data_IF_707735482655
#
_entry.id   IF_707735482655
#
_cell.length_a   1.000
_cell.length_b   1.000
_cell.length_c   1.000
_cell.angle_alpha   90.00
_cell.angle_beta   90.00
_cell.angle_gamma   90.00
#
_symmetry.space_group_name_H-M   'P 1'
#
loop_
_entity.id
_entity.type
_entity.pdbx_description
1 polymer ?
#
# COMPACT_ATOMS: atom_id res chain seq x y z
N UNK A 1 17.90 -24.10 56.25
CA UNK A 1 16.87 -22.55 56.29
C UNK A 1 15.89 -23.31 55.24
N UNK A 2 14.20 -23.56 55.99
CA UNK A 2 12.80 -24.30 55.84
C UNK A 2 12.44 -23.35 54.53
N UNK A 3 12.11 -24.17 53.66
CA UNK A 3 11.26 -23.38 52.66
C UNK A 3 9.48 -23.57 52.96
N UNK A 4 9.31 -22.28 53.81
CA UNK A 4 7.93 -22.50 53.99
C UNK A 4 7.18 -22.52 52.57
N UNK A 5 6.72 -23.98 52.44
CA UNK A 5 5.34 -23.76 50.85
C UNK A 5 4.02 -23.04 51.49
N UNK A 6 3.52 -22.37 50.55
CA UNK A 6 2.33 -21.85 51.00
C UNK A 6 1.64 -22.12 49.61
N UNK A 7 0.22 -22.98 50.10
CA UNK A 7 -0.89 -23.69 49.57
C UNK A 7 -1.92 -22.50 49.38
N UNK A 8 -1.79 -21.92 48.00
CA UNK A 8 -3.05 -21.28 47.40
C UNK A 8 -4.50 -22.28 47.21
N UNK A 9 -5.29 -21.72 48.04
CA UNK A 9 -6.36 -22.21 47.62
C UNK A 9 -7.45 -21.95 47.15
N UNK A 10 -7.62 -21.59 45.96
CA UNK A 10 -8.23 -20.96 44.66
C UNK A 10 -9.65 -21.62 44.73
N UNK A 11 -10.86 -21.02 44.49
CA UNK A 11 -11.74 -21.34 44.51
C UNK A 11 -12.16 -21.50 42.56
N UNK A 12 -13.47 -21.78 42.48
CA UNK A 12 -14.25 -21.74 40.66
C UNK A 12 -14.23 -20.29 40.60
N UNK A 13 -15.20 -20.01 41.53
CA UNK A 13 -15.30 -18.35 41.68
C UNK A 13 -14.09 -17.30 40.58
N UNK A 14 -12.94 -17.92 41.79
CA UNK A 14 -11.86 -16.75 41.72
C UNK A 14 -11.23 -17.54 40.46
N UNK A 15 -10.92 -18.62 39.88
CA UNK A 15 -10.68 -19.08 38.41
C UNK A 15 -11.50 -18.33 37.24
N UNK A 16 -13.05 -18.04 37.43
CA UNK A 16 -13.40 -17.65 36.51
C UNK A 16 -13.05 -15.51 36.17
N UNK A 17 -13.03 -15.58 37.34
CA UNK A 17 -12.83 -14.31 37.30
C UNK A 17 -11.21 -14.18 37.17
N UNK A 18 -10.49 -14.65 36.77
CA UNK A 18 -9.18 -14.51 36.53
C UNK A 18 -9.14 -14.82 34.76
N UNK A 19 -9.80 -15.72 34.65
CA UNK A 19 -10.34 -16.17 33.01
C UNK A 19 -10.71 -15.13 32.36
N UNK A 20 -11.37 -14.47 32.92
CA UNK A 20 -12.51 -13.13 32.44
C UNK A 20 -11.44 -11.95 32.37
N UNK A 21 -10.65 -12.28 33.27
CA UNK A 21 -9.54 -10.70 33.55
C UNK A 21 -8.42 -10.77 32.59
N UNK A 22 -7.86 -12.23 31.84
CA UNK A 22 -7.38 -12.74 31.46
C UNK A 22 -7.50 -11.74 29.77
N UNK A 23 -8.92 -12.69 29.81
CA UNK A 23 -9.09 -12.25 28.16
C UNK A 23 -9.54 -10.83 28.40
N UNK A 24 -10.17 -10.18 29.25
CA UNK A 24 -10.13 -8.67 29.24
C UNK A 24 -8.99 -8.05 28.70
N UNK A 25 -8.05 -8.32 29.31
CA UNK A 25 -5.93 -7.80 29.54
C UNK A 25 -5.94 -7.95 27.93
N UNK A 26 -5.89 -9.24 27.15
CA UNK A 26 -5.79 -9.52 25.83
C UNK A 26 -6.50 -8.47 24.83
N UNK A 27 -7.65 -8.67 24.92
CA UNK A 27 -8.56 -7.61 24.02
C UNK A 27 -7.89 -6.02 24.28
N UNK A 28 -7.40 -5.64 25.69
CA UNK A 28 -7.05 -4.88 25.34
C UNK A 28 -5.93 -4.10 24.95
N UNK A 29 -4.81 -5.13 24.96
CA UNK A 29 -3.53 -5.13 24.49
C UNK A 29 -4.02 -5.23 22.76
N UNK A 30 -4.86 -6.08 22.22
CA UNK A 30 -5.08 -6.12 20.87
C UNK A 30 -5.58 -4.89 20.38
N UNK A 31 -6.74 -4.47 21.21
CA UNK A 31 -6.83 -2.91 20.68
C UNK A 31 -5.84 -1.76 20.59
N UNK A 32 -5.19 -1.98 21.62
CA UNK A 32 -4.79 -0.60 22.33
C UNK A 32 -3.02 -0.90 21.05
N UNK A 33 -2.56 -2.16 21.00
CA UNK A 33 -1.25 -2.16 20.56
C UNK A 33 -1.30 -2.28 18.37
N UNK A 34 -2.69 -3.00 18.34
CA UNK A 34 -2.88 -3.93 17.52
C UNK A 34 -4.02 -3.07 16.14
N UNK A 35 -4.35 -2.02 16.79
CA UNK A 35 -5.63 -1.94 16.05
C UNK A 35 -4.87 -0.02 15.87
N UNK A 36 -3.54 0.58 15.93
CA UNK A 36 -3.42 1.49 15.92
C UNK A 36 -2.75 1.65 14.52
N UNK A 37 -3.37 2.84 13.62
CA UNK A 37 -3.13 2.78 12.35
C UNK A 37 -1.35 2.96 12.17
N UNK A 38 -0.97 2.27 11.35
CA UNK A 38 0.62 2.64 11.08
C UNK A 38 0.47 3.44 9.94
N UNK A 39 0.71 4.95 9.80
CA UNK A 39 0.62 6.05 8.48
C UNK A 39 1.86 6.45 8.16
N UNK A 40 3.14 6.30 8.79
CA UNK A 40 4.38 6.87 8.74
C UNK A 40 5.19 5.52 8.34
N UNK A 41 6.67 5.77 7.76
CA UNK A 41 7.16 4.76 7.53
C UNK A 41 8.98 5.60 7.36
N UNK A 42 9.53 5.33 7.84
CA UNK A 42 10.84 5.56 7.63
C UNK A 42 11.89 4.89 6.82
N UNK A 43 12.26 5.59 5.43
CA UNK A 43 12.35 5.33 3.83
C UNK A 43 14.00 6.21 4.30
N UNK A 44 15.14 5.23 4.36
CA UNK A 44 16.39 5.31 4.52
C UNK A 44 16.92 6.81 5.62
N UNK A 45 15.86 7.63 6.38
CA UNK A 45 16.53 8.48 7.25
C UNK A 45 15.25 9.51 7.00
N UNK A 46 14.38 9.58 5.92
CA UNK A 46 13.21 10.14 5.12
C UNK A 46 11.79 9.85 6.04
N UNK A 47 10.93 10.31 7.24
CA UNK A 47 9.79 9.87 7.47
C UNK A 47 8.65 10.19 6.09
N UNK A 48 8.19 8.99 5.33
CA UNK A 48 7.12 9.11 4.77
C UNK A 48 5.53 8.88 5.28
N UNK A 49 4.79 9.70 5.37
CA UNK A 49 3.61 9.98 5.22
C UNK A 49 2.54 9.61 4.33
N UNK A 50 1.64 8.88 4.96
CA UNK A 50 0.60 7.72 4.05
C UNK A 50 -1.16 8.19 4.52
N UNK A 51 -1.52 8.30 3.70
CA UNK A 51 -2.91 8.85 3.61
C UNK A 51 -3.74 7.72 4.62
N UNK A 52 -3.67 6.27 3.81
CA UNK A 52 -4.27 5.14 4.72
C UNK A 52 -2.94 4.66 5.21
N UNK A 53 -3.59 3.09 6.18
CA UNK A 53 -2.84 2.46 7.25
C UNK A 53 -2.25 1.65 6.40
N UNK A 54 -0.82 1.48 6.30
CA UNK A 54 -0.33 0.66 5.74
C UNK A 54 -0.42 -0.77 6.25
N UNK A 55 -0.97 -1.03 7.26
CA UNK A 55 -0.99 -3.04 7.30
C UNK A 55 -2.36 -3.11 6.71
N UNK A 56 -3.29 -2.17 6.28
CA UNK A 56 -4.49 -2.39 5.91
C UNK A 56 -4.32 -2.64 4.21
N UNK A 57 -3.41 -1.73 3.70
CA UNK A 57 -2.97 -1.51 2.49
C UNK A 57 -2.25 -2.88 2.07
N UNK A 58 -1.43 -3.23 2.91
CA UNK A 58 -0.32 -4.55 2.71
C UNK A 58 -1.56 -5.70 2.18
N UNK A 59 -2.59 -6.04 2.82
CA UNK A 59 -3.70 -7.22 2.69
C UNK A 59 -4.47 -6.91 1.63
N UNK A 60 -3.85 -5.75 0.79
CA UNK A 60 -4.49 -5.95 -0.62
C UNK A 60 -3.45 -6.48 -1.89
N UNK A 61 -4.48 -7.40 -2.22
CA UNK A 61 -4.02 -8.49 -3.34
C UNK A 61 -3.78 -7.69 -4.56
N UNK A 62 -2.61 -8.69 -4.91
CA UNK A 62 -1.56 -8.28 -5.93
C UNK A 62 -1.11 -9.44 -6.41
N UNK A 63 -0.96 -9.55 -7.75
CA UNK A 63 -0.65 -10.69 -8.55
C UNK A 63 0.64 -11.43 -8.48
N UNK A 64 1.54 -10.10 -8.37
CA UNK A 64 3.00 -10.52 -8.72
C UNK A 64 3.51 -9.30 -8.23
N UNK A 65 4.00 -8.76 -7.04
CA UNK A 65 4.88 -7.84 -6.26
C UNK A 65 6.06 -8.03 -6.94
N UNK A 66 6.41 -8.84 -7.29
CA UNK A 66 7.81 -8.65 -7.53
C UNK A 66 8.09 -7.76 -9.15
N UNK A 67 6.86 -8.26 -10.18
CA UNK A 67 6.52 -7.76 -11.55
C UNK A 67 6.99 -6.43 -10.87
N UNK A 68 5.78 -6.09 -10.32
CA UNK A 68 5.48 -4.45 -10.32
C UNK A 68 6.79 -3.56 -9.73
N UNK A 69 7.93 -3.86 -8.89
CA UNK A 69 8.67 -3.54 -8.32
C UNK A 69 9.64 -3.47 -9.26
N UNK A 70 10.40 -4.29 -10.33
CA UNK A 70 11.07 -4.75 -11.42
C UNK A 70 10.52 -3.68 -12.30
N UNK A 71 9.66 -3.23 -12.83
CA UNK A 71 8.85 -2.47 -13.68
C UNK A 71 8.96 -0.92 -13.58
N UNK A 72 9.49 -0.57 -12.28
CA UNK A 72 10.18 0.69 -11.81
C UNK A 72 11.45 0.75 -11.84
N UNK A 73 12.01 -0.24 -11.62
CA UNK A 73 13.33 -0.06 -11.04
C UNK A 73 14.13 -0.81 -11.86
N UNK A 74 13.69 -1.55 -12.99
CA UNK A 74 14.67 -1.81 -13.84
C UNK A 74 15.73 -0.53 -14.86
N UNK A 75 16.73 -0.82 -14.80
CA UNK A 75 17.71 0.15 -15.46
C UNK A 75 17.56 0.65 -16.97
N UNK A 76 16.84 0.02 -17.73
CA UNK A 76 16.28 0.53 -19.22
C UNK A 76 15.24 1.53 -18.87
N UNK A 77 14.76 1.55 -17.67
CA UNK A 77 13.41 2.46 -17.67
C UNK A 77 14.08 3.53 -17.26
N UNK A 78 13.31 4.70 -18.60
CA UNK A 78 13.87 6.23 -18.23
C UNK A 78 12.91 7.15 -18.19
N UNK A 79 11.31 6.47 -17.71
CA UNK A 79 10.48 7.44 -17.76
C UNK A 79 9.23 6.93 -17.11
N UNK A 80 8.34 7.27 -15.18
CA UNK A 80 7.26 6.85 -15.20
C UNK A 80 5.95 7.77 -15.63
N UNK A 81 5.29 7.12 -16.30
CA UNK A 81 3.79 7.83 -16.90
C UNK A 81 2.87 7.36 -16.48
N UNK A 82 2.00 8.22 -15.48
CA UNK A 82 0.80 8.29 -14.77
C UNK A 82 0.03 7.80 -15.80
N UNK A 83 -1.07 7.09 -16.29
CA UNK A 83 -2.26 7.08 -17.09
C UNK A 83 -2.92 7.20 -16.21
N UNK A 84 -4.30 7.89 -17.18
CA UNK A 84 -5.68 8.29 -16.42
C UNK A 84 -6.51 8.20 -17.74
N UNK A 85 -7.55 7.82 -17.31
CA UNK A 85 -8.77 8.55 -18.11
C UNK A 85 -9.92 9.82 -17.39
N UNK A 86 -10.40 10.59 -18.35
CA UNK A 86 -11.44 11.63 -18.13
C UNK A 86 -12.69 10.65 -17.25
N UNK A 87 -12.81 11.29 -16.21
CA UNK A 87 -14.26 10.70 -15.56
C UNK A 87 -14.64 11.48 -14.11
N UNK A 88 -15.79 11.10 -13.47
CA UNK A 88 -15.92 11.84 -12.65
C UNK A 88 -15.24 11.87 -11.53
N UNK A 89 -14.27 10.88 -11.18
CA UNK A 89 -13.38 10.67 -10.18
C UNK A 89 -12.49 11.62 -10.18
N UNK A 90 -11.89 12.24 -10.90
CA UNK A 90 -10.60 12.75 -11.54
C UNK A 90 -9.47 13.56 -10.58
N UNK A 91 -10.85 14.51 -9.61
CA UNK A 91 -10.08 14.96 -8.10
C UNK A 91 -9.46 13.58 -7.71
N UNK A 92 -9.71 12.53 -7.45
CA UNK A 92 -9.98 11.23 -6.59
C UNK A 92 -8.23 11.02 -7.41
N UNK A 93 -8.54 10.73 -8.33
CA UNK A 93 -7.39 10.23 -9.38
C UNK A 93 -5.97 11.58 -9.38
N UNK A 94 -6.11 12.69 -8.75
CA UNK A 94 -5.38 13.58 -9.09
C UNK A 94 -4.63 13.46 -7.64
N UNK A 95 -5.47 13.67 -6.99
CA UNK A 95 -4.78 12.95 -5.21
C UNK A 95 -3.65 11.78 -5.20
N UNK A 96 -4.34 10.77 -5.59
CA UNK A 96 -3.63 9.42 -5.73
C UNK A 96 -2.33 9.53 -6.49
N UNK A 97 -2.32 10.52 -8.27
CA UNK A 97 -1.36 10.66 -9.11
C UNK A 97 0.13 11.51 -8.72
N UNK A 98 -0.68 12.30 -7.37
CA UNK A 98 -0.02 13.35 -7.06
C UNK A 98 1.06 12.44 -5.87
N UNK A 99 0.25 11.61 -4.96
CA UNK A 99 0.83 11.19 -3.64
C UNK A 99 2.10 9.51 -4.55
N UNK A 100 1.50 9.25 -5.63
CA UNK A 100 2.55 8.29 -5.96
C UNK A 100 3.57 9.25 -6.72
N UNK A 101 3.84 10.24 -7.48
CA UNK A 101 4.36 10.88 -8.10
C UNK A 101 5.69 11.24 -6.81
N UNK A 102 4.47 12.47 -5.77
CA UNK A 102 5.75 12.63 -4.54
C UNK A 102 6.58 11.44 -4.02
N UNK A 103 6.19 10.56 -3.63
CA UNK A 103 6.77 9.32 -3.13
C UNK A 103 8.06 8.86 -3.87
N UNK A 104 7.52 8.27 -5.50
CA UNK A 104 8.38 8.10 -6.21
C UNK A 104 9.85 9.19 -6.01
N UNK A 105 8.86 10.50 -6.54
CA UNK A 105 10.31 11.30 -6.59
C UNK A 105 11.09 11.10 -5.49
N UNK A 106 11.19 11.87 -4.35
CA UNK A 106 11.45 11.28 -2.59
C UNK A 106 12.96 10.09 -3.23
N UNK A 107 11.99 8.84 -3.50
CA UNK A 107 12.79 7.36 -3.80
C UNK A 107 13.75 7.61 -4.23
N UNK A 108 13.62 8.10 -5.78
CA UNK A 108 14.92 8.53 -6.67
C UNK A 108 15.78 9.32 -6.33
N UNK A 109 15.65 10.28 -5.56
CA UNK A 109 16.47 11.34 -5.25
C UNK A 109 17.63 10.79 -4.36
N UNK A 110 16.53 9.79 -3.32
CA UNK A 110 17.96 9.01 -1.82
C UNK A 110 18.06 7.95 -2.90
N UNK A 111 17.59 7.66 -3.91
CA UNK A 111 18.39 6.07 -4.85
C UNK A 111 19.11 6.68 -5.68
N UNK A 112 19.58 8.03 -6.07
CA UNK A 112 20.66 8.94 -7.46
C UNK A 112 19.99 8.04 -8.30
N UNK A 113 18.81 8.00 -8.89
CA UNK A 113 18.24 7.44 -10.30
C UNK A 113 17.59 8.70 -10.79
N UNK A 114 17.61 9.20 -11.70
CA UNK A 114 16.84 10.08 -12.42
C UNK A 114 15.73 9.25 -13.81
N UNK A 115 14.79 8.94 -12.94
CA UNK A 115 13.60 8.84 -13.90
C UNK A 115 12.24 9.62 -13.69
N UNK A 116 12.23 10.29 -14.93
CA UNK A 116 10.96 11.27 -15.18
C UNK A 116 9.49 10.53 -14.81
N UNK A 117 8.85 11.40 -14.23
CA UNK A 117 7.19 11.62 -13.71
C UNK A 117 6.83 12.12 -14.19
N UNK A 118 6.13 11.53 -15.45
CA UNK A 118 5.41 12.70 -16.16
C UNK A 118 3.62 11.47 -15.78
N UNK A 119 2.53 12.76 -16.12
CA UNK A 119 1.23 12.01 -16.54
C UNK A 119 0.76 12.24 -17.99
N UNK A 120 -0.21 11.44 -18.41
CA UNK A 120 -0.96 11.66 -19.36
C UNK A 120 -2.81 11.11 -19.46
N UNK A 121 -3.39 12.10 -19.83
CA UNK A 121 -4.50 11.57 -20.11
C UNK A 121 -5.18 10.81 -21.46
N UNK A 122 -5.39 9.34 -20.90
CA UNK A 122 -5.87 8.32 -22.10
C UNK A 122 -6.49 8.36 -22.55
N UNK A 123 -7.47 7.96 -23.59
CA UNK A 123 -9.18 7.38 -24.21
C UNK A 123 -9.49 6.73 -23.56
N UNK A 124 -8.42 5.52 -23.00
CA UNK A 124 -8.95 3.77 -22.56
C UNK A 124 -7.65 3.31 -22.00
N UNK A 125 -7.86 2.20 -21.33
CA UNK A 125 -7.06 1.06 -21.04
C UNK A 125 -6.92 0.45 -21.85
N UNK A 126 -6.62 0.00 -23.47
CA UNK A 126 -6.77 -1.05 -24.16
C UNK A 126 -5.19 -0.76 -24.18
N UNK A 127 -5.14 -2.26 -24.05
CA UNK A 127 -3.52 -2.86 -24.33
C UNK A 127 -2.74 -2.40 -25.58
N UNK A 128 -3.31 -2.34 -26.58
CA UNK A 128 -2.72 -2.14 -27.88
C UNK A 128 -2.29 -0.74 -27.76
N UNK A 129 -3.15 -0.36 -27.45
CA UNK A 129 -2.67 1.61 -27.08
C UNK A 129 -1.41 1.91 -26.34
N UNK A 130 -1.96 0.69 -24.86
CA UNK A 130 -1.01 0.99 -24.08
C UNK A 130 0.29 0.72 -24.42
N UNK A 131 0.41 -0.53 -24.77
CA UNK A 131 1.22 -0.93 -25.63
C UNK A 131 2.50 -0.56 -26.84
N UNK A 132 1.69 0.60 -27.00
CA UNK A 132 2.70 1.76 -28.20
C UNK A 132 3.30 2.57 -27.42
N UNK A 133 3.08 2.51 -26.00
CA UNK A 133 3.56 4.19 -25.32
C UNK A 133 4.74 3.09 -24.41
N UNK A 134 5.10 1.97 -24.48
CA UNK A 134 6.04 1.33 -23.56
C UNK A 134 7.52 1.02 -23.78
N UNK A 135 7.69 2.55 -25.00
CA UNK A 135 9.26 2.52 -25.07
C UNK A 135 9.76 2.92 -23.59
N UNK A 136 10.62 2.33 -23.46
CA UNK A 136 11.16 3.25 -22.13
C UNK A 136 10.62 3.33 -21.15
N UNK A 137 9.39 3.50 -20.91
CA UNK A 137 8.55 3.52 -20.21
C UNK A 137 7.95 2.77 -19.72
N UNK A 138 7.71 2.91 -18.36
CA UNK A 138 6.67 2.40 -17.25
C UNK A 138 5.37 3.16 -17.00
N UNK A 139 4.36 2.21 -17.27
CA UNK A 139 3.05 3.19 -17.56
C UNK A 139 2.58 2.31 -15.90
N UNK A 140 1.97 3.60 -15.16
CA UNK A 140 0.97 3.23 -14.11
C UNK A 140 -0.61 3.76 -14.38
N UNK A 141 -1.28 2.70 -14.73
CA UNK A 141 -2.38 3.25 -15.01
C UNK A 141 -4.11 3.26 -13.71
N UNK A 142 -4.28 4.64 -13.47
CA UNK A 142 -5.31 4.38 -12.18
C UNK A 142 -6.64 4.57 -12.99
N UNK A 143 -6.81 3.32 -12.38
CA UNK A 143 -8.14 3.07 -12.71
C UNK A 143 -9.46 3.17 -11.35
N UNK A 144 -10.11 4.63 -11.72
CA UNK A 144 -11.21 4.93 -10.23
C UNK A 144 -12.16 3.96 -10.38
N UNK A 145 -13.03 4.29 -8.91
CA UNK A 145 -14.00 3.38 -8.89
C UNK A 145 -15.50 3.95 -9.75
N UNK A 146 -15.45 5.24 -10.28
CA UNK A 146 -16.35 5.02 -11.58
C UNK A 146 -16.23 3.87 -12.89
N UNK A 147 -15.07 3.38 -12.88
CA UNK A 147 -14.69 2.63 -13.74
C UNK A 147 -14.22 1.07 -13.88
N UNK A 148 -13.95 0.97 -12.46
CA UNK A 148 -12.95 -0.34 -11.72
C UNK A 148 -14.09 -0.96 -11.10
N UNK A 149 -14.41 -2.47 -10.96
CA UNK A 149 -15.19 -3.41 -10.46
C UNK A 149 -14.66 -4.49 -9.45
N UNK A 150 -12.90 -3.84 -9.79
CA UNK A 150 -12.27 -4.31 -8.86
C UNK A 150 -11.03 -3.79 -8.36
N UNK A 151 -10.52 -4.87 -6.92
CA UNK A 151 -9.24 -3.69 -6.49
C UNK A 151 -8.00 -4.50 -6.10
N UNK A 152 -7.23 -3.70 -6.57
CA UNK A 152 -6.09 -4.90 -7.09
C UNK A 152 -4.88 -3.97 -7.49
N UNK A 153 -3.87 -4.41 -7.62
CA UNK A 153 -2.95 -4.08 -8.19
C UNK A 153 -2.51 -5.24 -9.32
N UNK A 154 -2.28 -4.94 -10.60
CA UNK A 154 -1.59 -6.07 -11.59
C UNK A 154 -1.02 -5.43 -12.58
N UNK A 155 0.38 -5.87 -12.71
CA UNK A 155 1.18 -5.87 -13.33
C UNK A 155 0.99 -6.59 -15.05
N UNK A 156 1.06 -6.04 -15.96
CA UNK A 156 0.84 -6.28 -17.87
C UNK A 156 2.13 -5.87 -18.42
N UNK A 157 3.01 -6.55 -19.24
CA UNK A 157 3.86 -5.72 -20.15
C UNK A 157 4.53 -4.49 -19.51
N UNK A 158 4.41 -3.53 -20.11
CA UNK A 158 4.97 -2.01 -19.05
C UNK A 158 4.14 -1.41 -18.17
N UNK A 159 2.94 -2.06 -18.43
CA UNK A 159 1.38 -1.39 -17.57
C UNK A 159 1.49 -2.08 -15.82
N UNK A 160 1.32 -1.13 -15.42
CA UNK A 160 0.70 -1.10 -13.38
C UNK A 160 -0.46 -0.87 -13.53
N UNK A 161 -1.09 -1.16 -13.49
CA UNK A 161 -2.96 -1.54 -13.45
C UNK A 161 -3.15 -1.59 -11.27
N UNK A 162 -3.81 -0.24 -11.19
CA UNK A 162 -3.90 0.22 -9.62
C UNK A 162 -5.32 0.47 -10.35
N UNK A 163 -6.26 -0.57 -9.55
CA UNK A 163 -7.84 -0.15 -9.57
C UNK A 163 -8.50 -0.46 -8.02
N UNK A 164 -9.59 0.13 -8.06
CA UNK A 164 -10.36 0.17 -6.85
C UNK A 164 -12.01 0.12 -6.98
N UNK A 165 -12.69 -0.12 -6.08
CA UNK A 165 -14.06 -0.38 -6.57
C UNK A 165 -14.35 0.66 -5.49
N UNK A 166 -13.96 1.37 -4.53
CA UNK A 166 -14.42 2.05 -3.88
C UNK A 166 -13.27 3.44 -3.13
N UNK A 167 -13.77 4.70 -3.44
CA UNK A 167 -12.89 5.55 -2.89
C UNK A 167 -11.50 5.67 -1.76
N UNK A 168 -12.21 4.88 -0.86
CA UNK A 168 -11.35 4.07 0.54
C UNK A 168 -10.19 3.25 -0.15
N UNK A 169 -11.21 2.67 -1.16
CA UNK A 169 -10.25 1.48 -1.76
C UNK A 169 -9.18 1.71 -2.29
N UNK A 170 -9.37 2.60 -2.94
CA UNK A 170 -8.44 3.47 -4.18
C UNK A 170 -6.80 4.12 -3.32
N UNK A 171 -7.05 4.98 -2.46
CA UNK A 171 -6.18 5.18 -0.88
C UNK A 171 -5.59 3.90 -1.06
N UNK A 172 -6.27 2.42 -0.27
CA UNK A 172 -5.52 2.20 0.16
C UNK A 172 -4.54 0.89 -1.01
N UNK A 173 -5.14 0.97 -2.06
CA UNK A 173 -4.73 0.05 -3.21
C UNK A 173 -3.48 1.17 -3.87
N UNK A 174 -3.70 2.66 -3.80
CA UNK A 174 -2.46 3.38 -4.35
C UNK A 174 -1.29 3.17 -2.83
N UNK A 175 -1.43 3.45 -1.40
CA UNK A 175 -0.77 2.86 -0.67
C UNK A 175 0.13 1.75 -0.85
N UNK A 176 -0.55 0.67 -1.04
CA UNK A 176 -0.14 -0.59 -1.18
C UNK A 176 0.84 -0.48 -2.13
N UNK A 177 0.83 -0.11 -3.96
CA UNK A 177 1.74 0.14 -4.84
C UNK A 177 2.74 0.58 -4.12
N UNK A 178 3.04 1.99 -3.65
CA UNK A 178 4.15 2.40 -2.83
C UNK A 178 4.28 1.67 -2.32
N UNK A 179 4.00 0.75 -0.88
CA UNK A 179 4.39 -0.05 -0.35
C UNK A 179 5.79 -0.99 -1.00
N UNK A 180 5.09 -1.69 -2.18
CA UNK A 180 5.86 -2.46 -3.23
C UNK A 180 6.84 -1.44 -4.01
N UNK A 181 6.74 -0.31 -4.32
CA UNK A 181 7.47 0.81 -5.36
C UNK A 181 8.52 0.73 -4.93
N UNK A 182 8.69 1.05 -3.26
CA UNK A 182 9.43 1.18 -2.26
C UNK A 182 10.24 0.38 -1.49
N UNK A 183 9.68 -1.12 -1.85
CA UNK A 183 10.19 -2.20 -1.07
C UNK A 183 10.24 -2.32 0.29
N UNK A 184 9.27 -1.34 1.05
CA UNK A 184 8.66 -1.33 2.31
C UNK A 184 8.38 -2.58 2.94
N UNK A 185 8.69 -3.15 3.92
CA UNK A 185 8.78 -4.54 4.58
C UNK A 185 8.05 -4.03 5.52
N UNK A 186 7.00 -4.37 6.03
CA UNK A 186 5.72 -4.07 7.48
C UNK A 186 6.19 -4.88 8.59
#
# INVERSE_FOLDING_TARGET
MSKKRIKVKISRNQLILLAIACVLIVCAVYYFYFLKPIKSWNYYGIELNFKADLREADKIYVADEASVYNLLWDREVKNVTIIFTNTSDMGLVAVEAFEIAYKLRLAQLILKRDINVTSREVPSFDMAFLNSLCDSTALIALIPPSVSNETGIRAENCVIFISAKSKSDFDLVTTKFIIIALGIKL
#
